data_IF_150017809608
#
_entry.id   IF_150017809608
#
_cell.length_a   1.000
_cell.length_b   1.000
_cell.length_c   1.000
_cell.angle_alpha   90.00
_cell.angle_beta   90.00
_cell.angle_gamma   90.00
#
_symmetry.space_group_name_H-M   'P 1'
#
loop_
_entity.id
_entity.type
_entity.pdbx_description
1 polymer ?
#
# COMPACT_ATOMS: atom_id res chain seq x y z
N UNK A 1 26.88 13.16 -27.17
CA UNK A 1 26.11 12.84 -26.46
C UNK A 1 25.52 13.59 -25.23
N UNK A 2 24.81 14.91 -25.20
CA UNK A 2 25.23 15.71 -24.59
C UNK A 2 23.53 15.46 -23.75
N UNK A 3 24.38 15.15 -22.22
CA UNK A 3 23.18 15.73 -20.99
C UNK A 3 22.41 16.41 -20.85
N UNK A 4 21.08 16.96 -21.23
CA UNK A 4 20.83 18.08 -20.43
C UNK A 4 20.45 18.21 -19.23
N UNK A 5 21.78 18.50 -18.01
CA UNK A 5 20.84 18.92 -16.71
C UNK A 5 19.79 20.26 -16.58
N UNK A 6 18.76 19.72 -16.61
CA UNK A 6 17.32 20.84 -15.67
C UNK A 6 17.77 21.13 -14.54
N UNK A 7 18.58 22.25 -14.63
CA UNK A 7 18.57 22.40 -12.55
C UNK A 7 17.19 23.11 -12.07
N UNK A 8 16.25 22.78 -12.17
CA UNK A 8 15.46 23.96 -10.97
C UNK A 8 15.52 24.40 -9.95
N UNK A 9 15.53 25.56 -9.91
CA UNK A 9 15.70 26.14 -8.63
C UNK A 9 14.62 25.84 -7.72
N UNK A 10 14.92 25.76 -6.38
CA UNK A 10 14.03 25.49 -5.05
C UNK A 10 13.01 26.14 -4.55
N UNK A 11 12.65 27.45 -5.35
CA UNK A 11 11.39 28.00 -5.93
C UNK A 11 10.20 27.42 -6.61
N UNK A 12 10.77 26.53 -7.42
CA UNK A 12 9.74 25.63 -8.24
C UNK A 12 8.84 24.63 -7.13
N UNK A 13 9.09 23.95 -6.24
CA UNK A 13 8.73 22.96 -5.18
C UNK A 13 7.34 23.66 -4.67
N UNK A 14 7.26 24.93 -4.58
CA UNK A 14 6.23 25.69 -3.82
C UNK A 14 5.15 26.42 -4.67
N UNK A 15 5.62 26.51 -6.06
CA UNK A 15 4.74 26.38 -7.15
C UNK A 15 3.96 25.45 -7.88
N UNK A 16 4.37 24.04 -7.29
CA UNK A 16 3.97 22.38 -7.98
C UNK A 16 3.17 22.47 -7.54
N UNK A 17 2.39 22.80 -6.33
CA UNK A 17 0.64 22.41 -5.15
C UNK A 17 0.13 23.33 -5.74
N UNK A 18 0.17 24.51 -6.10
CA UNK A 18 -0.56 25.58 -6.59
C UNK A 18 -1.73 25.48 -8.16
N UNK A 19 -0.64 25.05 -8.86
CA UNK A 19 -1.61 24.71 -10.30
C UNK A 19 -1.96 23.23 -10.61
N UNK A 20 -2.03 22.40 -10.01
CA UNK A 20 -2.85 21.28 -10.00
C UNK A 20 -4.43 21.46 -10.07
N UNK A 21 -4.50 21.88 -11.39
CA UNK A 21 -6.15 22.19 -11.12
C UNK A 21 -6.86 21.02 -11.45
N UNK A 22 -7.40 20.07 -10.28
CA UNK A 22 -7.71 18.73 -10.61
C UNK A 22 -8.95 19.09 -11.11
N UNK A 23 -9.27 18.83 -12.17
CA UNK A 23 -10.79 18.95 -12.39
C UNK A 23 -11.94 18.73 -11.58
N UNK A 24 -12.69 19.34 -11.26
CA UNK A 24 -13.99 19.35 -10.57
C UNK A 24 -14.27 17.61 -10.52
N UNK A 25 -14.39 16.94 -9.46
CA UNK A 25 -14.85 15.65 -9.55
C UNK A 25 -13.42 14.51 -9.24
N UNK A 26 -12.11 15.04 -9.67
CA UNK A 26 -11.17 14.35 -9.11
C UNK A 26 -10.59 14.19 -7.15
N UNK A 27 -10.68 12.90 -6.95
CA UNK A 27 -10.34 12.74 -5.66
C UNK A 27 -9.04 13.14 -5.63
N UNK A 28 -8.54 13.68 -4.73
CA UNK A 28 -7.03 13.41 -4.25
C UNK A 28 -6.92 12.28 -3.14
N UNK A 29 -5.63 11.15 -4.41
CA UNK A 29 -6.12 9.82 -3.23
C UNK A 29 -4.64 10.70 -2.46
N UNK A 30 -4.17 10.20 -0.54
CA UNK A 30 -3.54 10.35 -0.05
C UNK A 30 -3.02 9.46 0.31
N UNK A 31 -4.03 7.89 0.31
CA UNK A 31 -3.23 6.73 1.42
C UNK A 31 -3.59 5.43 -0.05
N UNK A 32 -3.05 4.57 0.01
CA UNK A 32 -3.14 3.44 -0.80
C UNK A 32 -2.99 1.91 0.39
N UNK A 33 -3.56 1.22 -0.24
CA UNK A 33 -3.42 -0.35 0.32
C UNK A 33 -2.25 -1.26 -0.75
N UNK A 34 -1.40 -2.28 -0.04
CA UNK A 34 -0.72 -3.46 -0.92
C UNK A 34 -1.16 -4.47 -0.25
N UNK A 35 -1.91 -5.07 -1.01
CA UNK A 35 -2.45 -6.62 -0.77
C UNK A 35 -1.61 -7.56 -1.48
N UNK A 36 -0.66 -8.14 -0.58
CA UNK A 36 -0.15 -9.18 -1.06
C UNK A 36 -0.68 -10.61 -1.15
N UNK A 37 -0.33 -11.45 -2.46
CA UNK A 37 -0.94 -12.81 -2.29
C UNK A 37 0.03 -13.75 -2.72
N UNK A 38 -0.44 -15.09 -2.07
CA UNK A 38 0.35 -16.44 -2.70
C UNK A 38 -1.09 -17.50 -2.62
N UNK A 39 -0.54 -18.24 -3.81
CA UNK A 39 -1.56 -19.56 -3.81
C UNK A 39 -1.76 -20.74 -1.99
N UNK A 40 -2.42 -20.95 -2.05
CA UNK A 40 -2.91 -20.97 -0.40
C UNK A 40 -2.66 -22.83 -0.50
N UNK A 41 -2.17 -23.42 -0.98
CA UNK A 41 -1.81 -24.68 -1.32
C UNK A 41 -0.02 -24.44 -1.65
N UNK A 42 0.32 -23.60 -2.13
CA UNK A 42 2.09 -23.29 -2.38
C UNK A 42 2.62 -22.81 -1.02
N UNK A 43 3.24 -24.18 -0.47
CA UNK A 43 3.98 -23.26 0.92
C UNK A 43 5.00 -22.76 0.56
N UNK A 44 5.79 -22.89 -0.36
CA UNK A 44 7.06 -22.13 -0.76
C UNK A 44 6.60 -20.52 -0.93
N UNK A 45 5.62 -19.78 -1.76
CA UNK A 45 5.03 -18.72 -2.15
C UNK A 45 4.58 -18.36 -0.03
N UNK A 46 3.55 -19.06 0.61
CA UNK A 46 3.72 -18.93 1.87
C UNK A 46 4.60 -18.49 2.57
N UNK A 47 5.59 -18.96 2.43
CA UNK A 47 7.19 -18.83 3.10
C UNK A 47 7.56 -17.21 2.66
N UNK A 48 7.66 -17.09 1.52
CA UNK A 48 8.22 -16.32 0.65
C UNK A 48 7.25 -15.02 1.18
N UNK A 49 5.91 -14.74 0.96
CA UNK A 49 4.76 -14.12 1.60
C UNK A 49 5.43 -13.54 3.27
N UNK A 50 5.49 -14.41 4.43
CA UNK A 50 5.65 -14.15 5.40
C UNK A 50 7.05 -13.51 5.55
N UNK A 51 8.33 -14.08 5.04
CA UNK A 51 9.55 -13.50 4.94
C UNK A 51 9.51 -11.64 4.33
N UNK A 52 8.58 -11.96 3.31
CA UNK A 52 7.94 -10.47 2.35
C UNK A 52 7.28 -9.19 3.99
N UNK A 53 6.30 -9.73 4.59
CA UNK A 53 6.04 -9.29 5.65
C UNK A 53 7.11 -8.61 6.89
N UNK A 54 7.93 -9.78 6.76
CA UNK A 54 8.54 -9.54 8.01
C UNK A 54 9.71 -8.29 7.30
N UNK A 55 9.99 -8.68 6.82
CA UNK A 55 10.76 -7.33 5.90
C UNK A 55 10.44 -5.95 5.88
N UNK A 56 9.25 -6.06 5.53
CA UNK A 56 8.53 -4.60 5.68
C UNK A 56 8.28 -3.89 6.88
N UNK A 57 8.27 -4.78 8.30
CA UNK A 57 8.34 -4.43 9.05
C UNK A 57 9.55 -3.82 9.62
N UNK A 58 10.41 -4.48 9.37
CA UNK A 58 12.27 -4.14 9.78
C UNK A 58 12.57 -2.78 8.74
N UNK A 59 11.93 -2.59 7.30
CA UNK A 59 12.34 -1.48 7.22
C UNK A 59 11.28 -0.23 8.00
N UNK A 60 10.41 -0.50 8.45
CA UNK A 60 9.53 0.45 9.38
C UNK A 60 10.16 0.74 10.49
N UNK A 61 10.74 -0.14 11.06
CA UNK A 61 11.39 -0.34 11.93
C UNK A 61 12.95 0.52 12.73
N UNK A 62 13.36 0.23 11.30
CA UNK A 62 14.72 1.51 10.69
C UNK A 62 14.61 2.98 10.00
N UNK A 63 13.04 2.53 9.95
CA UNK A 63 12.78 4.31 9.72
C UNK A 63 12.41 4.60 8.13
N UNK A 64 13.16 3.74 7.30
CA UNK A 64 13.22 4.43 6.21
C UNK A 64 11.96 4.41 5.54
N UNK A 65 10.87 3.70 6.14
CA UNK A 65 9.07 3.70 5.29
C UNK A 65 8.35 3.83 6.56
N UNK A 66 7.12 4.54 5.89
CA UNK A 66 6.04 4.22 7.33
C UNK A 66 4.98 3.56 6.62
N UNK A 67 4.40 2.20 7.19
CA UNK A 67 3.02 1.65 6.68
C UNK A 67 2.48 1.56 8.14
N UNK A 68 1.41 1.62 8.05
CA UNK A 68 -0.05 0.96 8.85
C UNK A 68 -0.46 -0.23 8.56
N UNK A 69 -0.59 -1.03 9.94
CA UNK A 69 -0.94 -2.46 9.93
C UNK A 69 -2.21 -3.01 10.92
N UNK A 70 -3.37 -3.47 9.90
CA UNK A 70 -4.05 -3.36 10.44
C UNK A 70 -4.06 -5.09 11.45
N UNK A 71 -3.19 -5.22 12.45
CA UNK A 71 -2.92 -6.35 12.57
C UNK A 71 -2.78 -7.08 13.67
N UNK A 72 -2.34 -8.38 14.17
CA UNK A 72 -1.90 -8.21 15.99
C UNK A 72 -0.77 -7.75 16.23
N UNK A 73 -0.77 -7.64 17.61
CA UNK A 73 0.66 -7.91 18.00
C UNK A 73 1.40 -8.79 18.27
N UNK A 74 2.61 -9.13 17.81
CA UNK A 74 3.19 -10.12 17.26
C UNK A 74 4.86 -10.34 18.22
N UNK A 75 5.29 -11.16 18.73
CA UNK A 75 6.46 -11.70 19.28
C UNK A 75 7.38 -12.54 18.26
N UNK A 76 7.57 -12.39 17.08
CA UNK A 76 7.94 -13.34 15.97
C UNK A 76 8.99 -12.04 15.53
N UNK A 77 9.04 -11.30 15.83
CA UNK A 77 10.59 -10.56 15.64
C UNK A 77 11.23 -9.91 16.73
N UNK A 78 12.15 -10.38 17.27
CA UNK A 78 13.24 -10.11 18.41
C UNK A 78 13.25 -8.37 18.19
N UNK A 79 12.72 -8.11 19.66
CA UNK A 79 13.10 -6.43 19.82
C UNK A 79 12.00 -5.68 19.21
N UNK A 80 11.01 -6.49 18.84
CA UNK A 80 9.52 -5.63 17.95
C UNK A 80 8.45 -6.64 18.64
N UNK A 81 8.40 -6.85 19.78
CA UNK A 81 7.45 -7.56 20.56
C UNK A 81 6.48 -6.97 20.54
N UNK A 82 6.12 -5.61 20.85
CA UNK A 82 4.92 -5.13 20.75
C UNK A 82 4.25 -4.20 19.33
N UNK A 83 5.14 -4.89 18.15
CA UNK A 83 5.05 -4.70 17.10
C UNK A 83 3.54 -4.66 16.59
N UNK A 84 2.69 -3.84 15.79
CA UNK A 84 1.89 -4.73 15.38
C UNK A 84 2.52 -4.82 14.05
N UNK A 85 2.03 -6.25 13.20
CA UNK A 85 2.25 -7.22 12.22
C UNK A 85 0.66 -7.11 11.01
N UNK A 86 1.16 -7.11 10.19
CA UNK A 86 -0.07 -7.30 9.16
C UNK A 86 -0.61 -8.98 9.09
N UNK A 87 -1.88 -8.63 8.85
CA UNK A 87 -2.83 -9.86 9.45
C UNK A 87 -2.41 -11.19 8.42
N UNK A 88 -1.79 -12.16 8.45
CA UNK A 88 -1.90 -13.03 7.65
C UNK A 88 -3.33 -13.62 7.35
N UNK A 89 -3.36 -13.82 6.19
CA UNK A 89 -4.68 -14.86 6.20
C UNK A 89 -4.59 -15.93 5.34
N UNK A 90 -4.58 -16.86 5.55
CA UNK A 90 -4.01 -18.68 4.76
C UNK A 90 -5.36 -18.82 4.17
N UNK A 91 -6.67 -18.40 4.57
CA UNK A 91 -8.04 -18.34 3.56
C UNK A 91 -8.20 -16.99 3.37
N UNK A 92 -9.14 -16.88 2.33
CA UNK A 92 -10.22 -16.22 1.30
C UNK A 92 -10.57 -15.19 2.19
N UNK A 93 -10.24 -14.11 1.82
CA UNK A 93 -10.90 -12.78 3.06
C UNK A 93 -11.51 -11.36 2.00
N UNK A 94 -13.05 -11.40 2.60
CA UNK A 94 -13.51 -10.05 1.46
C UNK A 94 -13.14 -10.57 -0.03
N UNK A 95 -12.63 -9.17 -0.95
CA UNK A 95 -12.68 -9.46 -1.97
C UNK A 95 -11.28 -10.23 -2.19
N UNK A 96 -10.34 -10.79 -1.50
CA UNK A 96 -9.42 -11.44 -1.76
C UNK A 96 -9.63 -12.95 -2.07
N UNK A 97 -9.32 -13.72 -2.96
CA UNK A 97 -10.22 -14.73 -3.41
C UNK A 97 -8.72 -16.31 -2.48
N UNK A 98 -7.52 -15.45 -2.19
CA UNK A 98 -6.21 -16.34 -1.86
C UNK A 98 -5.79 -16.04 -0.46
N UNK A 99 -4.95 -16.55 -0.02
CA UNK A 99 -4.07 -16.21 0.83
C UNK A 99 -3.38 -14.94 0.40
N UNK A 100 -3.39 -14.42 1.84
CA UNK A 100 -3.18 -12.90 1.45
C UNK A 100 -2.91 -11.95 3.21
N UNK A 101 -1.74 -11.19 2.76
CA UNK A 101 -1.90 -9.67 3.66
C UNK A 101 -2.15 -8.33 3.40
N UNK A 102 -2.67 -7.36 4.38
CA UNK A 102 -2.55 -6.33 3.56
C UNK A 102 -1.50 -5.21 4.20
N UNK A 103 -0.94 -3.90 3.69
CA UNK A 103 -0.44 -2.81 4.46
C UNK A 103 -0.90 -1.57 4.06
N UNK A 104 -1.01 -0.69 4.69
CA UNK A 104 -1.45 0.61 4.13
C UNK A 104 -0.40 1.85 3.99
N UNK A 105 -0.21 2.42 2.76
CA UNK A 105 0.74 3.11 2.26
C UNK A 105 0.78 5.08 2.81
N UNK A 106 0.74 5.93 3.15
CA UNK A 106 0.59 7.22 2.84
C UNK A 106 1.15 7.81 1.58
N UNK A 107 0.43 8.66 1.11
CA UNK A 107 1.21 9.00 -0.24
C UNK A 107 2.82 9.03 -0.18
N UNK A 108 3.07 10.01 1.09
CA UNK A 108 4.39 10.44 1.07
C UNK A 108 5.92 9.06 1.26
N UNK A 109 5.04 7.80 1.09
CA UNK A 109 6.51 6.82 1.51
C UNK A 109 5.60 5.89 -0.05
N UNK A 110 4.71 6.26 -0.73
CA UNK A 110 4.33 5.66 -1.98
C UNK A 110 5.39 4.70 -3.27
N UNK A 111 6.12 5.94 -3.30
CA UNK A 111 7.28 5.63 -4.31
C UNK A 111 8.37 4.78 -3.98
N UNK A 112 8.24 4.85 -2.37
CA UNK A 112 9.48 3.87 -1.36
C UNK A 112 8.36 2.39 -1.45
N UNK A 113 7.77 2.27 -1.23
CA UNK A 113 7.21 1.20 -0.59
C UNK A 113 6.76 0.21 -1.76
N UNK A 114 6.38 1.06 -3.92
CA UNK A 114 6.11 0.50 -4.93
C UNK A 114 7.88 -0.19 -5.35
N UNK A 115 9.22 0.83 -5.17
CA UNK A 115 10.53 0.14 -5.35
C UNK A 115 10.71 -0.71 -4.50
N UNK A 116 10.38 -0.66 -3.16
CA UNK A 116 10.73 -2.18 -1.97
C UNK A 116 9.92 -3.21 -2.52
N UNK A 117 8.44 -2.96 -2.88
CA UNK A 117 7.62 -4.50 -3.30
C UNK A 117 8.02 -5.17 -5.07
N UNK A 118 8.89 -4.24 -6.16
CA UNK A 118 9.30 -4.41 -6.93
C UNK A 118 10.53 -5.09 -6.87
N UNK A 119 11.66 -5.12 -5.94
CA UNK A 119 12.68 -5.73 -5.66
C UNK A 119 12.32 -6.77 -5.08
N UNK A 120 11.18 -7.20 -3.64
CA UNK A 120 11.44 -8.00 -2.90
C UNK A 120 10.36 -8.68 -2.85
N UNK A 121 9.17 -8.81 -3.71
CA UNK A 121 7.81 -9.41 -3.96
C UNK A 121 7.92 -11.32 -4.19
N UNK A 122 9.32 -10.99 -5.01
CA UNK A 122 9.82 -12.52 -5.73
C UNK A 122 8.96 -12.93 -6.98
N UNK A 123 8.28 -14.17 -6.15
CA UNK A 123 7.02 -14.36 -7.42
C UNK A 123 5.68 -14.30 -6.53
N UNK A 124 5.50 -13.43 -5.43
CA UNK A 124 4.01 -13.11 -5.40
C UNK A 124 3.74 -11.69 -6.15
N UNK A 125 2.37 -11.83 -6.28
CA UNK A 125 1.64 -10.93 -6.40
C UNK A 125 0.87 -9.64 -5.71
N UNK A 126 1.23 -8.51 -6.35
CA UNK A 126 0.67 -7.16 -5.33
C UNK A 126 -0.51 -6.54 -6.33
N UNK A 127 -1.73 -6.25 -5.17
CA UNK A 127 -2.37 -5.51 -5.72
C UNK A 127 -2.30 -4.08 -5.43
N UNK A 128 -1.98 -3.13 -6.00
CA UNK A 128 -2.01 -1.47 -5.30
C UNK A 128 -3.28 -1.30 -5.66
N UNK A 129 -3.74 -0.63 -4.60
CA UNK A 129 -5.22 0.08 -4.95
C UNK A 129 -5.08 1.63 -4.41
N UNK A 130 -5.57 2.90 -4.30
CA UNK A 130 -5.66 3.65 -3.91
C UNK A 130 -6.90 3.81 -2.76
N UNK A 131 -7.06 4.58 -1.37
CA UNK A 131 -7.98 4.49 -0.94
C UNK A 131 -8.89 5.54 -0.94
N UNK A 132 -9.83 5.56 -2.08
CA UNK A 132 -11.01 6.37 -3.04
C UNK A 132 -12.08 6.15 -2.44
N UNK A 133 -13.10 7.00 -2.79
CA UNK A 133 -14.42 7.47 -1.90
C UNK A 133 -15.57 5.93 -2.71
N UNK A 134 -15.36 5.34 -3.75
CA UNK A 134 -15.81 3.94 -4.11
C UNK A 134 -14.71 2.60 -3.90
N UNK A 135 -14.96 1.78 -3.03
CA UNK A 135 -14.46 0.56 -2.85
C UNK A 135 -14.06 -0.48 -4.33
N UNK A 136 -15.50 -0.68 -4.86
CA UNK A 136 -15.22 -1.13 -6.38
C UNK A 136 -14.56 -0.37 -7.48
N UNK A 137 -14.49 0.43 -7.12
CA UNK A 137 -13.66 1.79 -8.19
C UNK A 137 -12.12 0.99 -7.98
N UNK A 138 -11.56 1.40 -6.48
CA UNK A 138 -10.20 1.15 -6.09
C UNK A 138 -9.83 -0.27 -6.02
N UNK A 139 -10.51 -1.16 -6.32
CA UNK A 139 -10.16 -2.59 -6.76
C UNK A 139 -10.14 -3.06 -7.82
N UNK A 140 -10.86 -1.58 -8.55
CA UNK A 140 -10.67 -2.54 -9.89
C UNK A 140 -9.92 -1.50 -11.32
N UNK A 141 -10.75 -0.23 -11.41
CA UNK A 141 -10.15 0.60 -12.52
C UNK A 141 -8.87 1.33 -12.29
N UNK A 142 -9.05 1.59 -10.78
CA UNK A 142 -7.96 2.49 -10.36
C UNK A 142 -6.47 1.79 -9.48
N UNK A 143 -6.91 0.28 -9.89
CA UNK A 143 -5.56 -0.24 -9.11
C UNK A 143 -4.39 -1.32 -10.53
N UNK A 144 -3.83 -1.37 -9.79
CA UNK A 144 -2.59 -2.16 -10.29
C UNK A 144 -2.26 -2.74 -10.04
N UNK A 145 -1.36 -3.67 -10.54
CA UNK A 145 -1.29 -5.17 -10.17
C UNK A 145 0.58 -5.39 -10.65
N UNK A 146 1.25 -5.73 -9.49
CA UNK A 146 2.73 -6.11 -9.44
C UNK A 146 2.89 -7.91 -9.81
N UNK A 147 3.13 -8.13 -10.88
CA UNK A 147 2.70 -9.73 -11.35
C UNK A 147 1.47 -10.03 -11.48
N UNK A 148 1.17 -11.23 -11.63
CA UNK A 148 -0.74 -11.93 -12.14
C UNK A 148 -0.96 -11.11 -11.09
N UNK A 149 -2.71 -10.82 -11.85
CA UNK A 149 -3.82 -10.33 -11.40
C UNK A 149 -4.57 -12.05 -10.73
N UNK A 150 -5.09 -11.80 -9.66
CA UNK A 150 -6.11 -12.38 -9.37
C UNK A 150 -7.65 -12.01 -9.86
N UNK A 151 -9.00 -12.95 -10.14
CA UNK A 151 -10.06 -12.39 -9.84
C UNK A 151 -10.60 -11.93 -8.69
N UNK A 152 -10.60 -10.67 -8.06
CA UNK A 152 -11.52 -10.49 -6.78
C UNK A 152 -13.03 -10.71 -7.09
N UNK A 153 -13.17 -10.94 -5.71
CA UNK A 153 -15.23 -11.12 -5.26
C UNK A 153 -15.37 -9.95 -5.22
N UNK A 154 -15.69 -8.51 -5.82
CA UNK A 154 -16.44 -7.79 -5.75
C UNK A 154 -17.72 -7.49 -4.51
N UNK A 155 -18.48 -8.92 -4.68
CA UNK A 155 -19.50 -8.83 -3.92
C UNK A 155 -18.85 -8.13 -2.30
N UNK A 156 -18.27 -8.28 -1.17
CA UNK A 156 -18.43 -7.59 -0.29
C UNK A 156 -18.06 -6.10 0.03
N UNK A 157 -17.69 -5.75 -1.26
CA UNK A 157 -17.44 -4.42 -1.12
C UNK A 157 -18.53 -3.29 -1.61
N UNK A 158 -18.55 -2.10 -0.89
CA UNK A 158 -19.29 -0.81 -0.41
C UNK A 158 -18.98 -0.40 -2.26
N UNK A 159 -20.11 0.32 -2.83
CA UNK A 159 -19.70 0.60 -4.07
C UNK A 159 -20.25 2.40 -3.54
N UNK A 160 -20.61 2.86 -2.30
CA UNK A 160 -20.74 4.00 -1.54
C UNK A 160 -20.26 4.24 -0.93
N UNK A 161 -18.80 3.45 -0.47
CA UNK A 161 -18.14 4.05 0.69
C UNK A 161 -17.83 5.18 0.53
N UNK A 162 -17.70 5.83 1.66
CA UNK A 162 -17.14 7.25 1.88
C UNK A 162 -15.72 7.09 2.50
N UNK A 163 -15.01 8.33 2.62
CA UNK A 163 -13.63 8.65 2.52
C UNK A 163 -13.41 8.88 4.31
N UNK A 164 -13.64 7.99 5.18
CA UNK A 164 -12.27 8.41 6.59
C UNK A 164 -11.26 8.23 6.59
N UNK A 165 -10.42 9.23 7.26
CA UNK A 165 -8.91 8.83 7.37
C UNK A 165 -8.83 7.55 8.19
N UNK A 166 -7.73 7.16 7.46
CA UNK A 166 -7.31 5.77 7.93
C UNK A 166 -6.20 5.70 9.06
N UNK A 167 -5.87 7.25 9.13
CA UNK A 167 -4.89 7.46 10.09
C UNK A 167 -4.29 8.35 10.48
N UNK A 168 -5.18 9.25 12.02
CA UNK A 168 -5.47 10.53 11.85
C UNK A 168 -4.44 10.90 12.54
N UNK A 169 -3.83 10.10 13.53
CA UNK A 169 -2.34 10.18 14.97
C UNK A 169 -1.26 10.26 13.90
N UNK A 170 -1.12 9.65 12.72
CA UNK A 170 -0.21 10.25 11.95
C UNK A 170 0.43 11.68 11.11
N UNK A 171 -0.68 12.25 10.98
CA UNK A 171 -0.21 13.72 10.20
C UNK A 171 0.00 13.09 9.14
N UNK A 172 0.20 12.28 8.39
CA UNK A 172 0.06 12.04 7.21
C UNK A 172 -0.78 11.36 6.17
N UNK A 173 -0.88 11.09 4.76
CA UNK A 173 -2.17 10.86 4.21
C UNK A 173 -3.30 11.65 4.49
N UNK A 174 -5.02 11.42 4.35
CA UNK A 174 -5.76 12.65 4.60
C UNK A 174 -5.85 12.79 5.79
N UNK A 175 -4.46 12.68 6.68
CA UNK A 175 -4.48 13.03 8.03
C UNK A 175 -3.77 14.62 8.13
N UNK A 176 -2.79 14.44 6.50
CA UNK A 176 -1.92 15.34 6.88
C UNK A 176 -2.62 17.41 6.42
N UNK A 177 -2.05 17.90 7.42
CA UNK A 177 -2.31 19.51 6.76
C UNK A 177 -1.66 20.13 5.75
N UNK A 178 -1.31 19.43 4.99
CA UNK A 178 -0.67 19.93 3.53
C UNK A 178 -1.06 19.28 2.36
#
# INVERSE_FOLDING_TARGET
MAVLLVTGSLESADRMDKSRDIKPGHQIIKEFHFHTYWAQDNKEQEAEALALRDAIILEVAAGNMTVVCNGVTSDILPGLEDSKVPHFNTEPIGPHPVGSFEVWTPREFLADMLTFMMYKRGSLSVLVHPLGRTEVRDHTSDAMWLGPSFRLDLSPLNPNGGDDPQYPELGLGYSSQH
#
